data_IF_900264356200
#
_entry.id   IF_900264356200
#
_cell.length_a   1.000
_cell.length_b   1.000
_cell.length_c   1.000
_cell.angle_alpha   90.00
_cell.angle_beta   90.00
_cell.angle_gamma   90.00
#
_symmetry.space_group_name_H-M   'P 1'
#
loop_
_entity.id
_entity.type
_entity.pdbx_description
1 polymer ?
#
# COMPACT_ATOMS: atom_id res chain seq x y z
N UNK A 1 5.10 -16.60 -27.35
CA UNK A 1 4.55 -17.00 -25.84
C UNK A 1 4.11 -15.93 -24.92
N UNK A 2 2.77 -15.75 -24.87
CA UNK A 2 1.64 -14.64 -24.33
C UNK A 2 0.82 -15.04 -23.25
N UNK A 3 1.25 -16.38 -22.98
CA UNK A 3 -0.09 -17.11 -22.13
C UNK A 3 -0.01 -16.63 -20.51
N UNK A 4 1.67 -16.15 -20.02
CA UNK A 4 1.59 -16.08 -18.73
C UNK A 4 1.66 -14.31 -18.21
N UNK A 5 1.87 -13.67 -19.06
CA UNK A 5 1.92 -12.15 -18.10
C UNK A 5 0.71 -11.72 -17.95
N UNK A 6 -0.63 -11.61 -19.05
CA UNK A 6 -1.78 -12.03 -18.37
C UNK A 6 -2.50 -12.33 -17.31
N UNK A 7 -2.02 -13.65 -17.23
CA UNK A 7 -2.21 -14.28 -15.90
C UNK A 7 -1.34 -14.23 -14.79
N UNK A 8 -0.37 -13.73 -14.53
CA UNK A 8 0.21 -13.03 -13.80
C UNK A 8 0.00 -11.58 -13.33
N UNK A 9 -0.35 -10.85 -14.27
CA UNK A 9 -0.65 -9.62 -13.85
C UNK A 9 -2.26 -9.76 -13.28
N UNK A 10 -3.37 -10.93 -13.67
CA UNK A 10 -4.41 -10.84 -12.93
C UNK A 10 -4.51 -11.23 -11.58
N UNK A 11 -3.57 -12.14 -11.33
CA UNK A 11 -3.29 -12.84 -10.11
C UNK A 11 -2.85 -11.81 -9.13
N UNK A 12 -1.94 -11.00 -9.59
CA UNK A 12 -1.50 -9.71 -8.69
C UNK A 12 -2.55 -8.63 -8.55
N UNK A 13 -2.99 -8.48 -9.22
CA UNK A 13 -4.87 -7.46 -8.97
C UNK A 13 -5.12 -8.00 -8.30
N UNK A 14 -5.86 -9.22 -7.82
CA UNK A 14 -6.64 -9.90 -7.17
C UNK A 14 -5.81 -9.83 -6.06
N UNK A 15 -4.25 -10.27 -5.77
CA UNK A 15 -3.92 -10.01 -4.97
C UNK A 15 -3.74 -8.72 -3.97
N UNK A 16 -3.19 -7.58 -4.64
CA UNK A 16 -3.46 -6.40 -4.44
C UNK A 16 -4.83 -6.10 -3.91
N UNK A 17 -5.87 -6.26 -4.56
CA UNK A 17 -7.54 -6.13 -3.67
C UNK A 17 -7.44 -6.73 -2.75
N UNK A 18 -7.40 -7.70 -2.66
CA UNK A 18 -7.23 -8.45 -1.27
C UNK A 18 -6.96 -7.92 -0.38
N UNK A 19 -5.12 -7.26 -0.65
CA UNK A 19 -4.51 -7.22 0.88
C UNK A 19 -5.03 -5.48 0.81
N UNK A 20 -5.20 -4.55 -0.02
CA UNK A 20 -6.27 -3.23 -0.10
C UNK A 20 -7.29 -3.68 1.02
N UNK A 21 -8.07 -4.22 0.53
CA UNK A 21 -9.43 -4.61 1.96
C UNK A 21 -8.90 -4.99 3.39
N UNK A 22 -7.93 -5.72 3.67
CA UNK A 22 -7.57 -6.36 4.43
C UNK A 22 -6.69 -5.13 5.07
N UNK A 23 -6.38 -4.22 4.93
CA UNK A 23 -5.63 -2.93 5.22
C UNK A 23 -6.60 -2.07 5.26
N UNK A 24 -7.88 -1.80 5.29
CA UNK A 24 -8.90 -1.07 5.49
C UNK A 24 -9.98 -1.75 6.90
N UNK A 25 -8.86 -2.39 7.59
CA UNK A 25 -8.97 -2.67 9.24
C UNK A 25 -9.12 -1.71 9.70
N UNK A 26 -9.76 -1.21 10.79
CA UNK A 26 -10.34 -0.45 12.09
C UNK A 26 -8.99 0.29 12.34
N UNK A 27 -7.76 -0.59 12.77
CA UNK A 27 -6.33 -0.44 13.37
C UNK A 27 -5.64 -1.14 13.32
N UNK A 28 -3.98 -1.27 13.13
CA UNK A 28 -3.06 -2.31 13.31
C UNK A 28 -3.23 -3.37 14.06
N UNK A 29 -3.53 -4.30 14.51
CA UNK A 29 -4.34 -4.71 15.72
C UNK A 29 -3.81 -6.54 15.22
N UNK A 30 -3.53 -7.49 16.41
CA UNK A 30 -3.20 -8.49 16.09
C UNK A 30 -4.14 -9.25 14.84
N UNK A 31 -5.09 -9.39 14.91
CA UNK A 31 -5.90 -9.77 13.95
C UNK A 31 -5.46 -8.93 12.68
N UNK A 32 -5.58 -7.99 11.97
CA UNK A 32 -5.38 -7.20 11.25
C UNK A 32 -3.53 -7.94 11.10
N UNK A 33 -2.63 -8.29 11.55
CA UNK A 33 -1.52 -8.45 11.40
C UNK A 33 -1.54 -9.92 10.84
N UNK A 34 -2.34 -10.62 11.81
CA UNK A 34 -2.49 -12.25 11.45
C UNK A 34 -2.74 -12.64 10.41
N UNK A 35 -3.82 -11.63 9.58
CA UNK A 35 -4.93 -11.88 8.46
C UNK A 35 -3.42 -11.39 7.31
N UNK A 36 -3.41 -10.51 7.36
CA UNK A 36 -2.21 -9.86 6.15
C UNK A 36 -0.98 -10.88 6.49
N UNK A 37 -0.18 -11.48 7.50
CA UNK A 37 0.69 -12.60 6.96
C UNK A 37 0.19 -13.98 6.67
N UNK A 38 -1.24 -14.03 6.81
CA UNK A 38 -1.67 -15.43 6.59
C UNK A 38 -1.66 -15.33 4.81
N UNK A 39 -2.12 -14.24 4.35
CA UNK A 39 -2.29 -14.25 2.65
C UNK A 39 -1.02 -14.10 1.93
N UNK A 40 0.32 -13.57 3.11
CA UNK A 40 1.44 -13.34 2.12
C UNK A 40 2.53 -14.31 2.51
N UNK A 41 2.12 -15.41 3.19
CA UNK A 41 3.21 -16.37 4.42
C UNK A 41 3.77 -17.42 2.92
N UNK A 42 3.25 -17.63 1.98
CA UNK A 42 3.68 -18.19 0.65
C UNK A 42 4.79 -17.68 0.04
N UNK A 43 4.86 -16.06 0.31
CA UNK A 43 5.86 -15.46 -0.47
C UNK A 43 7.47 -15.86 0.36
N UNK A 44 8.78 -15.71 -0.64
CA UNK A 44 9.49 -15.16 0.02
C UNK A 44 9.62 -14.05 0.88
N UNK A 45 10.69 -13.75 1.99
CA UNK A 45 11.12 -12.72 2.14
C UNK A 45 11.01 -11.17 1.24
N UNK A 46 11.84 -12.07 0.07
CA UNK A 46 12.26 -10.54 -1.23
C UNK A 46 10.69 -10.15 -2.34
N UNK A 47 10.07 -11.03 -2.13
CA UNK A 47 8.46 -11.17 -2.93
C UNK A 47 7.67 -10.47 -1.81
N UNK A 48 7.97 -10.69 -0.41
CA UNK A 48 6.79 -10.17 0.80
C UNK A 48 7.05 -8.25 0.25
N UNK A 49 8.48 -8.01 0.22
CA UNK A 49 8.58 -6.46 -0.02
C UNK A 49 8.37 -6.14 -1.29
N UNK A 50 8.44 -6.63 -2.14
CA UNK A 50 7.78 -6.12 -3.22
C UNK A 50 6.35 -5.97 -3.32
N UNK A 51 5.97 -6.92 -2.87
CA UNK A 51 4.45 -6.77 -2.53
C UNK A 51 4.01 -5.43 -1.78
N UNK A 52 4.48 -5.29 -0.68
CA UNK A 52 4.50 -4.39 0.08
C UNK A 52 4.81 -2.87 -0.64
N UNK A 53 5.66 -2.69 -1.67
CA UNK A 53 5.59 -1.90 -2.29
C UNK A 53 5.05 -1.78 -3.72
N UNK A 54 4.15 -2.88 -3.87
CA UNK A 54 3.33 -3.01 -4.98
C UNK A 54 1.65 -2.33 -4.28
N UNK A 55 1.53 -3.00 -2.88
CA UNK A 55 0.77 -2.49 -2.41
C UNK A 55 0.50 -1.00 -2.28
N UNK A 56 1.60 -0.21 -1.80
CA UNK A 56 1.71 1.22 -1.15
C UNK A 56 1.55 1.78 -2.50
N UNK A 57 2.14 1.32 -3.88
CA UNK A 57 1.57 2.24 -4.77
C UNK A 57 0.30 1.95 -5.44
N UNK A 58 -0.33 0.79 -5.10
CA UNK A 58 -1.95 0.38 -5.40
C UNK A 58 -2.26 1.76 -4.77
N UNK A 59 -2.56 1.93 -3.13
CA UNK A 59 -3.46 2.87 -2.08
C UNK A 59 -2.90 4.05 -2.66
N UNK A 60 -2.08 4.36 -3.50
CA UNK A 60 -1.79 5.90 -3.66
C UNK A 60 -2.54 6.25 -5.00
N UNK A 61 -2.03 5.09 -6.16
CA UNK A 61 -2.74 5.45 -7.39
C UNK A 61 -4.54 5.22 -7.14
N UNK A 62 -5.34 4.68 -5.98
CA UNK A 62 -6.74 4.71 -5.68
C UNK A 62 -7.00 5.68 -5.36
N UNK A 63 -6.18 6.42 -3.94
CA UNK A 63 -6.43 8.10 -4.05
C UNK A 63 -6.59 8.89 -5.56
N UNK A 64 -5.46 8.78 -6.31
CA UNK A 64 -4.94 9.83 -7.50
C UNK A 64 -6.27 9.60 -8.16
N UNK A 65 -6.63 8.73 -8.84
CA UNK A 65 -7.66 8.52 -9.64
C UNK A 65 -8.81 8.59 -8.92
N UNK A 66 -9.17 9.10 -7.44
CA UNK A 66 -10.26 9.27 -7.16
C UNK A 66 -11.29 7.80 -6.80
N UNK A 67 -10.63 6.92 -7.05
CA UNK A 67 -11.43 6.19 -6.98
C UNK A 67 -11.21 5.58 -4.91
N UNK A 68 -10.28 5.94 -4.36
CA UNK A 68 -10.08 5.53 -3.04
C UNK A 68 -10.19 7.53 -2.28
N UNK A 69 -11.31 7.41 -1.01
CA UNK A 69 -10.99 8.66 -0.40
C UNK A 69 -9.94 8.76 0.41
N UNK A 70 -9.70 9.94 0.72
CA UNK A 70 -8.24 10.57 2.05
C UNK A 70 -8.62 9.69 3.12
N UNK A 71 -9.76 9.31 4.11
CA UNK A 71 -9.79 8.19 4.74
C UNK A 71 -9.70 6.44 5.08
N UNK A 72 -10.33 6.52 3.68
CA UNK A 72 -10.06 5.37 3.39
C UNK A 72 -8.43 4.64 2.88
N UNK A 73 -7.81 5.32 2.33
CA UNK A 73 -6.69 5.43 1.76
C UNK A 73 -5.74 5.44 2.86
N UNK A 74 -5.81 6.18 3.98
CA UNK A 74 -4.23 6.70 5.04
C UNK A 74 -5.22 5.48 5.92
N UNK A 75 -6.21 5.28 6.15
CA UNK A 75 -6.52 3.72 7.33
C UNK A 75 -5.49 2.91 6.48
N UNK A 76 -5.46 2.83 4.97
CA UNK A 76 -5.06 1.35 4.46
C UNK A 76 -3.70 1.76 4.58
N UNK A 77 -2.85 2.99 3.93
CA UNK A 77 -1.11 3.16 4.39
C UNK A 77 -1.25 2.80 5.73
N UNK A 78 -1.45 3.38 6.26
CA UNK A 78 -1.10 3.46 8.05
C UNK A 78 -0.89 2.00 8.65
N UNK A 79 -2.03 0.97 7.92
CA UNK A 79 -1.77 -0.19 8.70
C UNK A 79 -0.79 -1.10 7.89
N UNK A 80 -0.79 -0.94 6.15
CA UNK A 80 0.29 -1.16 5.84
C UNK A 80 1.42 -0.84 6.71
N UNK A 81 1.95 0.60 6.76
CA UNK A 81 3.21 1.08 7.45
C UNK A 81 3.22 -0.20 8.79
N UNK A 82 2.35 -0.36 9.94
CA UNK A 82 2.17 -1.15 10.83
C UNK A 82 2.68 -2.46 10.54
N UNK A 83 1.74 -3.06 9.47
CA UNK A 83 2.42 -4.29 9.62
C UNK A 83 4.00 -4.53 8.97
N UNK A 84 4.73 -3.47 8.31
CA UNK A 84 5.92 -3.46 8.23
C UNK A 84 7.25 -3.26 9.29
N UNK A 85 6.55 -2.55 10.05
CA UNK A 85 6.81 -2.03 11.74
C UNK A 85 6.88 -3.16 11.96
N UNK A 86 5.86 -3.87 12.43
CA UNK A 86 5.71 -4.93 13.49
C UNK A 86 6.63 -6.55 13.02
N UNK A 87 6.91 -6.30 11.02
CA UNK A 87 7.87 -7.20 10.86
C UNK A 87 9.44 -7.19 11.15
N UNK A 88 9.70 -5.93 11.05
CA UNK A 88 11.04 -5.04 10.49
C UNK A 88 11.37 -5.27 9.20
N UNK A 89 10.49 -4.86 8.41
CA UNK A 89 10.45 -4.80 6.78
C UNK A 89 10.21 -3.91 6.59
N UNK A 90 10.95 -2.48 6.49
CA UNK A 90 10.10 -1.29 5.88
C UNK A 90 10.88 -1.27 4.50
N UNK A 91 9.89 -1.17 3.59
CA UNK A 91 10.59 -0.67 2.44
C UNK A 91 11.07 0.82 2.08
N UNK A 92 11.54 1.40 1.67
CA UNK A 92 11.93 2.33 1.05
C UNK A 92 10.72 3.38 0.41
N UNK A 93 10.45 2.71 -0.68
CA UNK A 93 9.34 3.17 -1.21
C UNK A 93 7.81 2.99 -0.83
N UNK A 94 7.51 2.10 -0.22
CA UNK A 94 6.31 1.85 0.94
C UNK A 94 6.50 3.21 1.96
N UNK A 95 7.85 3.21 2.57
CA UNK A 95 7.53 4.14 3.64
C UNK A 95 7.83 5.50 3.14
N UNK A 96 8.21 6.03 1.68
CA UNK A 96 7.86 7.34 0.87
C UNK A 96 6.20 7.91 0.48
N UNK A 97 5.43 6.70 0.75
CA UNK A 97 4.12 6.91 0.34
C UNK A 97 3.75 7.01 1.64
N UNK A 98 3.72 6.30 2.70
CA UNK A 98 3.42 6.65 4.28
C UNK A 98 3.72 8.11 4.63
N UNK A 99 4.69 8.39 4.40
CA UNK A 99 5.17 9.42 4.93
C UNK A 99 4.34 10.71 4.11
N UNK A 100 4.13 10.44 2.62
CA UNK A 100 3.12 11.69 1.88
C UNK A 100 1.87 11.25 2.81
N UNK A 101 1.27 10.41 3.43
CA UNK A 101 0.01 10.79 3.68
C UNK A 101 0.57 11.51 5.19
N UNK A 102 1.18 11.02 6.16
CA UNK A 102 1.62 11.18 7.48
C UNK A 102 1.50 13.20 7.34
N UNK A 103 2.41 13.19 6.43
CA UNK A 103 2.56 14.71 6.22
C UNK A 103 0.84 15.68 5.54
N UNK A 104 0.38 14.92 5.23
CA UNK A 104 -0.86 15.51 4.91
C UNK A 104 -2.29 15.13 6.08
N UNK A 105 -1.77 14.30 7.32
CA UNK A 105 -2.80 14.55 8.20
C UNK A 105 -2.10 15.94 9.05
N UNK A 106 -1.19 16.17 9.19
CA UNK A 106 -0.60 17.51 10.23
C UNK A 106 -0.96 18.76 9.53
N UNK A 107 -1.73 18.97 8.49
CA UNK A 107 -1.96 20.46 7.76
C UNK A 107 -3.18 20.82 7.97
N UNK A 108 -3.45 21.98 7.95
CA UNK A 108 -4.88 22.93 7.95
C UNK A 108 -5.17 22.60 6.16
N UNK A 109 -4.46 22.31 5.46
CA UNK A 109 -4.44 22.28 4.18
C UNK A 109 -4.01 20.94 3.84
N UNK A 110 -3.89 20.11 4.64
CA UNK A 110 -2.43 18.74 4.53
C UNK A 110 -3.20 18.01 3.30
N UNK A 111 -4.28 17.84 3.16
CA UNK A 111 -5.22 16.81 1.59
C UNK A 111 -4.64 17.60 0.65
N UNK A 112 -4.71 18.93 0.38
CA UNK A 112 -4.39 19.51 -0.82
C UNK A 112 -2.76 19.10 -1.42
N UNK A 113 -1.69 18.91 -0.09
CA UNK A 113 -0.56 18.43 -0.60
C UNK A 113 0.24 16.96 -1.06
N UNK A 114 -1.08 16.42 -0.69
CA UNK A 114 -1.29 14.68 -0.80
C UNK A 114 -1.18 14.35 -2.25
N UNK A 115 -1.60 15.15 -3.14
CA UNK A 115 -1.77 14.41 -4.64
C UNK A 115 -0.22 14.84 -5.30
N UNK A 116 0.53 15.83 -4.53
CA UNK A 116 2.02 16.41 -5.02
C UNK A 116 3.22 15.52 -4.54
N UNK A 117 2.96 15.19 -2.93
CA UNK A 117 3.33 14.12 -2.52
C UNK A 117 3.74 12.86 -3.25
N UNK A 118 2.53 12.27 -3.22
CA UNK A 118 2.86 11.10 -3.94
C UNK A 118 3.21 10.99 -5.34
N UNK A 119 2.91 11.81 -6.33
CA UNK A 119 3.93 11.90 -7.69
C UNK A 119 4.85 12.34 -7.18
N UNK A 120 5.91 12.84 -6.16
CA UNK A 120 7.18 12.87 -5.98
C UNK A 120 7.47 11.25 -5.40
N UNK A 121 6.81 10.84 -4.21
CA UNK A 121 7.06 9.46 -4.11
C UNK A 121 7.14 8.30 -5.46
N UNK A 122 6.14 8.52 -5.63
CA UNK A 122 5.80 7.24 -7.19
C UNK A 122 6.85 7.22 -8.17
N UNK A 123 8.05 8.67 -8.32
CA UNK A 123 8.74 9.03 -9.46
C UNK A 123 8.05 9.23 -10.94
N UNK A 124 9.00 9.18 -11.47
CA UNK A 124 8.42 9.49 -13.20
C UNK A 124 7.78 8.06 -13.23
N UNK A 125 6.33 8.11 -14.24
CA UNK A 125 6.19 7.04 -14.30
C UNK A 125 6.76 6.17 -15.74
N UNK A 126 7.45 5.11 -14.93
CA UNK A 126 8.47 4.02 -15.87
C UNK A 126 7.75 3.20 -16.99
#
# INVERSE_FOLDING_TARGET
>A
MSGNLTQALGSMTNILDTLYKICLHPRPDDEFINRFSKVIDVYSIAEKSELVDSLARFIAEKFLSGEGSFEETDVAINNLAGYAICNNRIPEFMWGVYMAFDDAELGSDGQQRLPSNLRHALGPAA
#
